data_IF_323165629557
#
_entry.id   IF_323165629557
#
_cell.length_a   1.000
_cell.length_b   1.000
_cell.length_c   1.000
_cell.angle_alpha   90.00
_cell.angle_beta   90.00
_cell.angle_gamma   90.00
#
_symmetry.space_group_name_H-M   'P 1'
#
loop_
_entity.id
_entity.type
_entity.pdbx_description
1 polymer ?
#
# COMPACT_ATOMS: atom_id res chain seq x y z
N UNK A 1 -6.93 -2.39 -11.23
CA UNK A 1 -5.80 -2.08 -9.93
C UNK A 1 -5.92 -2.72 -8.97
N UNK A 2 -7.28 -3.30 -8.69
CA UNK A 2 -7.79 -4.09 -7.38
C UNK A 2 -6.45 -5.34 -7.25
N UNK A 3 -6.42 -5.97 -8.19
CA UNK A 3 -5.22 -7.19 -8.21
C UNK A 3 -4.11 -6.98 -8.41
N UNK A 4 -3.89 -5.67 -8.82
CA UNK A 4 -2.38 -4.91 -8.45
C UNK A 4 -2.58 -4.89 -6.74
N UNK A 5 -2.87 -4.38 -5.98
CA UNK A 5 -3.35 -3.94 -4.74
C UNK A 5 -3.34 -5.00 -3.95
N UNK A 6 -3.92 -6.20 -4.04
CA UNK A 6 -4.03 -7.30 -3.62
C UNK A 6 -2.33 -8.27 -3.67
N UNK A 7 -2.01 -8.40 -5.01
CA UNK A 7 -0.69 -9.09 -4.93
C UNK A 7 0.01 -7.95 -4.17
N UNK A 8 0.38 -6.53 -4.59
CA UNK A 8 1.33 -6.38 -3.54
C UNK A 8 1.10 -6.67 -2.45
N UNK A 9 0.13 -6.51 -1.48
CA UNK A 9 -0.38 -6.82 -0.08
C UNK A 9 0.41 -7.90 0.29
N UNK A 10 -0.33 -9.11 -0.24
CA UNK A 10 0.59 -10.68 -0.54
C UNK A 10 2.00 -10.04 -0.44
N UNK A 11 2.26 -10.06 -1.08
CA UNK A 11 3.86 -10.28 -1.80
C UNK A 11 4.81 -9.37 -0.33
N UNK A 12 3.83 -8.16 0.24
CA UNK A 12 4.72 -7.49 1.22
C UNK A 12 5.10 -8.40 2.37
N UNK A 13 3.85 -8.66 3.03
CA UNK A 13 3.65 -10.21 4.02
C UNK A 13 4.57 -11.35 3.81
N UNK A 14 4.93 -11.57 2.54
CA UNK A 14 5.65 -12.88 2.28
C UNK A 14 7.51 -12.17 2.50
N UNK A 15 7.24 -10.72 2.22
CA UNK A 15 8.75 -10.49 2.27
C UNK A 15 9.19 -9.93 3.69
N UNK A 16 8.13 -9.47 4.57
CA UNK A 16 8.59 -9.88 5.91
C UNK A 16 8.20 -11.33 6.42
N UNK A 17 7.72 -12.50 6.30
CA UNK A 17 8.23 -13.73 6.50
C UNK A 17 9.82 -13.83 6.46
N UNK A 18 9.87 -13.77 4.68
CA UNK A 18 11.41 -14.19 4.72
C UNK A 18 12.57 -13.50 5.30
N UNK A 19 12.31 -12.17 5.18
CA UNK A 19 13.38 -11.38 6.17
C UNK A 19 13.45 -11.95 7.44
N UNK A 20 12.27 -12.01 8.70
CA UNK A 20 12.39 -12.90 9.94
C UNK A 20 13.67 -14.06 9.90
N UNK A 21 12.94 -14.92 9.15
CA UNK A 21 13.51 -16.29 8.90
C UNK A 21 14.70 -16.09 8.42
N UNK A 22 15.27 -14.59 7.71
CA UNK A 22 16.70 -14.80 7.14
C UNK A 22 17.52 -13.56 8.38
N UNK A 23 16.89 -13.41 9.76
CA UNK A 23 17.48 -12.66 10.59
C UNK A 23 17.61 -10.96 10.23
N UNK A 24 16.97 -10.67 9.01
CA UNK A 24 17.26 -9.59 8.01
C UNK A 24 15.91 -8.51 8.29
N UNK A 25 16.61 -7.12 8.77
CA UNK A 25 15.78 -6.17 8.69
C UNK A 25 15.32 -5.79 7.64
N UNK A 26 13.93 -5.75 7.02
CA UNK A 26 13.25 -5.28 6.07
C UNK A 26 13.21 -4.02 5.97
N UNK A 27 13.13 -3.19 5.16
CA UNK A 27 12.80 -1.82 5.17
C UNK A 27 12.14 -1.93 3.71
N UNK A 28 10.31 -1.56 3.51
CA UNK A 28 10.30 -1.23 2.63
C UNK A 28 10.11 -0.41 1.47
N UNK A 29 10.98 0.12 0.67
CA UNK A 29 10.76 1.24 -0.72
C UNK A 29 8.89 1.65 -1.03
N UNK A 30 8.70 2.44 -0.72
CA UNK A 30 6.93 2.43 -1.60
C UNK A 30 7.29 3.36 -2.66
N UNK A 31 7.19 2.99 -4.00
CA UNK A 31 7.29 4.13 -5.40
C UNK A 31 5.87 4.46 -5.78
N UNK A 32 5.99 5.24 -6.77
CA UNK A 32 4.81 6.25 -7.41
C UNK A 32 3.87 5.69 -7.43
N UNK A 33 3.12 6.71 -7.31
CA UNK A 33 1.30 6.05 -7.04
C UNK A 33 0.15 5.00 -6.49
N UNK A 34 1.07 4.27 -5.46
CA UNK A 34 0.03 4.18 -4.83
C UNK A 34 -0.38 4.86 -3.15
N UNK A 35 -1.84 4.51 -2.95
CA UNK A 35 -2.28 5.09 -1.92
C UNK A 35 -1.33 5.94 -0.74
N UNK A 36 -0.20 5.41 -0.22
CA UNK A 36 0.93 6.21 0.81
C UNK A 36 1.71 7.19 -0.34
N UNK A 37 2.09 7.26 -1.48
CA UNK A 37 2.27 8.09 -2.27
C UNK A 37 1.64 9.52 -2.80
N UNK A 38 0.20 9.42 -2.99
CA UNK A 38 -0.40 9.80 -3.83
C UNK A 38 -1.07 11.07 -2.97
N UNK A 39 -1.02 11.46 -1.79
CA UNK A 39 -1.38 12.47 -1.18
C UNK A 39 -2.85 12.77 -1.06
N UNK A 40 -3.88 12.09 -1.79
CA UNK A 40 -5.56 12.40 -1.97
C UNK A 40 -6.05 11.47 -1.13
N UNK A 41 -5.93 9.93 -0.26
CA UNK A 41 -5.71 9.24 0.73
C UNK A 41 -5.44 9.91 1.92
N UNK A 42 -5.79 9.40 3.02
CA UNK A 42 -4.88 9.99 4.17
C UNK A 42 -4.09 9.45 4.37
N UNK A 43 -2.34 9.59 4.76
CA UNK A 43 -1.29 9.16 4.38
C UNK A 43 -1.32 8.07 5.61
N UNK A 44 -1.86 8.66 6.96
CA UNK A 44 -1.92 7.55 7.91
C UNK A 44 -2.35 6.48 7.70
N UNK A 45 -4.08 6.71 7.28
CA UNK A 45 -4.80 5.37 7.30
C UNK A 45 -3.72 4.28 6.15
N UNK A 46 -3.21 4.91 4.86
CA UNK A 46 -2.57 3.86 3.68
C UNK A 46 -1.02 3.42 4.56
N UNK A 47 -0.53 3.65 5.64
CA UNK A 47 0.84 3.27 6.34
C UNK A 47 -0.05 2.27 7.04
N UNK A 48 -1.41 2.28 8.06
CA UNK A 48 -2.03 1.41 8.79
C UNK A 48 -2.51 0.25 8.12
N UNK A 49 -3.03 0.44 7.00
CA UNK A 49 -3.09 -0.55 5.90
C UNK A 49 -1.91 -1.35 5.56
N UNK A 50 -0.53 -1.84 5.42
CA UNK A 50 0.28 -2.05 5.81
C UNK A 50 0.07 -3.50 5.88
N UNK A 51 0.79 -4.66 5.88
CA UNK A 51 0.34 -6.14 6.68
C UNK A 51 0.47 -5.89 8.05
N UNK A 52 -0.33 -6.44 8.41
CA UNK A 52 -0.32 -6.15 10.24
C UNK A 52 0.87 -7.38 11.14
N UNK A 53 1.27 -6.81 12.04
CA UNK A 53 2.21 -7.08 12.17
C UNK A 53 4.38 -7.58 12.08
N UNK A 54 4.32 -6.48 10.77
CA UNK A 54 5.25 -7.16 10.27
C UNK A 54 6.32 -5.45 9.83
N UNK A 55 5.59 -4.47 10.43
CA UNK A 55 6.01 -3.50 10.57
C UNK A 55 7.53 -3.35 11.33
N UNK A 56 8.24 -2.46 10.97
CA UNK A 56 10.06 -2.53 11.87
C UNK A 56 10.25 -1.57 12.13
N UNK A 57 8.91 -0.43 11.80
CA UNK A 57 8.95 1.49 12.64
C UNK A 57 9.83 2.09 11.23
N UNK A 58 10.03 1.72 10.07
CA UNK A 58 10.81 2.07 9.03
C UNK A 58 10.04 2.14 7.75
N UNK A 59 9.90 3.20 7.34
CA UNK A 59 9.29 3.24 6.03
C UNK A 59 10.28 4.31 5.58
N UNK A 60 10.04 4.09 3.97
CA UNK A 60 10.58 5.05 2.92
C UNK A 60 9.46 5.14 1.96
N UNK A 61 9.25 6.12 1.40
CA UNK A 61 8.09 6.80 0.20
C UNK A 61 8.32 7.53 -0.42
N UNK A 62 7.84 7.63 -1.30
CA UNK A 62 8.40 8.43 -2.55
C UNK A 62 7.00 9.68 -2.96
N UNK A 63 7.73 10.80 -2.76
CA UNK A 63 6.68 11.82 -2.86
C UNK A 63 6.81 12.52 -3.83
N UNK A 64 5.53 12.59 -4.64
CA UNK A 64 5.27 12.65 -6.21
C UNK A 64 5.51 14.99 -6.32
N UNK A 65 6.05 14.89 -7.56
CA UNK A 65 6.62 16.41 -7.56
C UNK A 65 5.50 17.03 -7.43
N UNK A 66 4.39 16.49 -8.49
CA UNK A 66 2.77 17.35 -8.62
C UNK A 66 1.72 17.26 -6.85
N UNK A 67 2.73 16.72 -5.92
CA UNK A 67 2.11 17.06 -4.70
C UNK A 67 2.79 17.90 -3.55
N UNK A 68 3.91 17.67 -3.96
CA UNK A 68 4.96 18.71 -3.10
C UNK A 68 4.37 20.09 -2.54
N UNK A 69 3.49 20.70 -3.39
CA UNK A 69 3.63 22.09 -3.07
C UNK A 69 2.42 22.09 -1.98
N UNK A 70 1.48 20.84 -1.80
CA UNK A 70 0.46 20.79 -1.21
C UNK A 70 0.62 20.19 0.15
N UNK A 71 1.63 19.69 0.15
CA UNK A 71 2.49 19.38 1.25
C UNK A 71 3.58 19.93 2.14
N UNK A 72 4.31 20.81 1.07
CA UNK A 72 5.47 21.59 1.89
C UNK A 72 5.53 22.49 1.31
N UNK A 73 4.46 23.21 0.89
CA UNK A 73 4.85 25.07 -0.05
C UNK A 73 4.75 25.66 1.57
N UNK A 74 4.70 25.43 2.84
CA UNK A 74 4.26 26.26 4.34
C UNK A 74 4.88 25.37 5.14
N UNK A 75 5.69 25.38 5.91
CA UNK A 75 6.41 25.22 6.75
C UNK A 75 5.45 24.56 8.19
N UNK A 76 4.14 25.02 8.11
CA UNK A 76 3.26 24.33 9.24
C UNK A 76 2.43 23.51 8.77
N UNK A 77 1.96 23.33 7.07
CA UNK A 77 1.96 22.57 6.51
C UNK A 77 2.24 20.97 6.53
N UNK A 78 3.97 21.80 5.90
CA UNK A 78 5.20 20.49 6.33
C UNK A 78 5.31 19.98 7.24
N UNK A 79 5.40 20.45 8.52
CA UNK A 79 5.14 20.07 10.02
C UNK A 79 4.01 19.16 10.45
N UNK A 80 3.35 19.64 9.42
CA UNK A 80 1.62 18.43 9.96
C UNK A 80 2.20 16.71 9.18
N UNK A 81 2.16 17.18 7.77
CA UNK A 81 2.18 15.95 7.31
C UNK A 81 3.74 15.32 7.45
N UNK A 82 4.67 16.19 8.41
CA UNK A 82 5.64 14.62 8.87
C UNK A 82 4.82 14.34 10.14
N UNK A 83 4.09 15.17 10.95
CA UNK A 83 3.75 14.58 12.37
C UNK A 83 2.89 13.12 11.82
N UNK A 84 1.62 13.40 11.01
CA UNK A 84 0.94 12.43 10.63
C UNK A 84 1.84 11.51 10.04
N UNK A 85 2.73 11.12 9.39
CA UNK A 85 3.80 10.10 9.47
C UNK A 85 4.21 9.06 10.51
N UNK A 86 4.50 9.95 11.03
CA UNK A 86 5.39 10.01 12.55
C UNK A 86 4.19 9.12 13.64
N UNK A 87 3.30 9.55 13.72
CA UNK A 87 2.06 9.41 14.33
C UNK A 87 1.49 7.69 13.77
N UNK A 88 1.53 7.65 12.35
CA UNK A 88 1.05 6.45 12.02
C UNK A 88 2.23 5.22 11.85
N UNK A 89 3.54 5.23 12.33
CA UNK A 89 4.25 4.55 11.94
C UNK A 89 4.28 4.15 13.48
N UNK A 90 4.27 5.23 14.29
CA UNK A 90 4.24 4.89 15.65
C UNK A 90 2.74 4.13 15.88
N UNK A 91 1.92 4.46 15.61
CA UNK A 91 0.10 3.53 16.05
C UNK A 91 1.20 1.98 15.19
N UNK A 92 1.46 1.97 13.82
CA UNK A 92 1.43 0.88 13.29
C UNK A 92 2.54 0.39 14.17
N UNK A 93 3.19 0.46 14.68
CA UNK A 93 4.63 -0.56 16.16
C UNK A 93 3.57 -1.17 17.13
N UNK A 94 2.63 0.09 18.07
CA UNK A 94 2.45 -0.59 18.95
C UNK A 94 0.68 -1.06 18.72
N UNK A 95 -0.02 -0.80 17.77
CA UNK A 95 -1.60 -1.32 17.13
C UNK A 95 -1.30 -2.12 15.85
N UNK A 96 -0.63 -3.10 15.91
CA UNK A 96 -1.08 -4.09 14.90
C UNK A 96 -2.31 -4.35 14.10
N UNK A 97 -3.11 -3.82 13.60
CA UNK A 97 -4.54 -3.73 13.75
C UNK A 97 -4.77 -5.45 12.83
N UNK A 98 -4.98 -6.28 13.87
CA UNK A 98 -5.38 -7.65 13.70
C UNK A 98 -6.44 -8.02 13.69
N UNK A 99 -6.74 -8.32 12.78
CA UNK A 99 -8.35 -9.23 12.32
C UNK A 99 -8.29 -10.81 13.11
N UNK A 100 -9.62 -11.25 13.37
CA UNK A 100 -9.36 -12.49 13.64
C UNK A 100 -9.39 -13.44 12.98
N UNK A 101 -8.60 -14.35 12.90
CA UNK A 101 -8.40 -15.44 12.32
C UNK A 101 -9.65 -15.48 10.54
N UNK A 102 -10.75 -15.96 11.47
CA UNK A 102 -11.96 -16.42 10.65
C UNK A 102 -12.09 -15.40 9.66
N UNK A 103 -12.06 -14.56 10.00
CA UNK A 103 -12.87 -13.03 9.21
C UNK A 103 -11.98 -13.06 8.61
N UNK A 104 -10.65 -13.02 8.58
CA UNK A 104 -9.31 -12.73 8.05
C UNK A 104 -9.66 -13.32 6.64
N UNK A 105 -9.51 -14.68 6.98
CA UNK A 105 -9.40 -15.92 5.97
C UNK A 105 -10.78 -15.60 5.10
N UNK A 106 -11.89 -15.36 5.77
CA UNK A 106 -13.13 -14.76 4.33
C UNK A 106 -13.05 -14.04 3.82
N UNK A 107 -12.35 -13.25 4.05
CA UNK A 107 -11.91 -11.73 3.67
C UNK A 107 -10.62 -11.76 2.69
N UNK A 108 -10.00 -12.74 3.00
CA UNK A 108 -9.05 -12.93 2.12
C UNK A 108 -9.28 -14.01 0.74
N UNK A 109 -10.12 -14.78 1.12
CA UNK A 109 -11.11 -15.94 0.07
C UNK A 109 -11.63 -14.67 -1.24
N UNK A 110 -12.90 -13.79 -0.49
CA UNK A 110 -13.48 -13.11 -1.24
C UNK A 110 -12.86 -11.96 -2.25
N UNK A 111 -11.54 -11.49 -1.26
CA UNK A 111 -10.58 -10.82 -2.31
C UNK A 111 -9.63 -11.11 -3.35
N UNK A 112 -9.64 -12.79 -3.75
CA UNK A 112 -9.09 -13.56 -4.49
C UNK A 112 -9.61 -13.66 -5.54
N UNK A 113 -11.02 -13.86 -5.02
CA UNK A 113 -12.66 -14.12 -5.78
C UNK A 113 -12.57 -12.82 -7.43
N UNK A 114 -12.52 -11.93 -6.12
CA UNK A 114 -12.45 -10.37 -7.32
C UNK A 114 -11.21 -9.87 -7.48
N UNK A 115 -10.12 -10.70 -7.17
CA UNK A 115 -8.96 -10.40 -8.03
C UNK A 115 -8.89 -10.84 -9.27
N UNK A 116 -9.05 -11.75 -9.00
CA UNK A 116 -9.43 -13.43 -10.30
C UNK A 116 -10.36 -12.17 -11.43
N UNK A 117 -11.37 -12.23 -11.22
CA UNK A 117 -12.35 -11.56 -11.58
C UNK A 117 -11.98 -10.10 -12.54
N UNK A 118 -11.34 -9.16 -11.32
CA UNK A 118 -11.01 -8.02 -11.94
C UNK A 118 -9.56 -8.26 -12.73
N UNK A 119 -9.12 -8.85 -12.69
CA UNK A 119 -7.34 -9.24 -13.63
C UNK A 119 -8.32 -9.75 -15.12
N UNK A 120 -9.02 -10.83 -15.09
CA UNK A 120 -9.55 -11.49 -16.27
C UNK A 120 -10.48 -10.41 -17.10
N UNK A 121 -11.09 -8.99 -16.17
CA UNK A 121 -11.92 -8.09 -17.17
C UNK A 121 -10.61 -7.24 -17.72
N UNK A 122 -9.46 -6.58 -16.99
CA UNK A 122 -8.64 -6.08 -17.48
C UNK A 122 -7.80 -6.55 -18.73
N UNK A 123 -7.48 -7.72 -18.62
CA UNK A 123 -6.66 -8.12 -19.53
C UNK A 123 -7.16 -8.82 -20.57
N UNK A 124 -8.41 -8.97 -20.96
CA UNK A 124 -9.43 -8.92 -21.72
C UNK A 124 -9.77 -7.69 -22.89
N UNK A 125 -10.45 -6.90 -21.96
CA UNK A 125 -10.91 -5.58 -22.42
C UNK A 125 -10.09 -4.40 -22.43
N UNK A 126 -8.48 -4.37 -22.17
CA UNK A 126 -7.50 -3.57 -22.26
C UNK A 126 -6.14 -4.22 -22.45
N UNK A 127 -5.34 -5.17 -21.78
CA UNK A 127 -4.33 -5.71 -22.29
C UNK A 127 -4.33 -6.28 -23.46
N UNK A 128 -4.91 -7.01 -23.97
CA UNK A 128 -5.40 -7.95 -24.71
C UNK A 128 -6.73 -7.22 -26.76
N UNK A 129 -6.92 -6.30 -26.14
CA UNK A 129 -8.25 -5.53 -26.81
C UNK A 129 -7.07 -5.22 -27.94
N UNK A 130 -7.39 -5.32 -29.30
CA UNK A 130 -6.33 -4.55 -30.19
C UNK A 130 -6.99 -3.41 -30.39
N UNK A 131 -8.09 -2.82 -30.19
CA UNK A 131 -8.87 -1.43 -30.77
C UNK A 131 -8.09 -0.30 -29.85
N UNK A 132 -7.77 -0.86 -28.66
CA UNK A 132 -7.68 0.13 -27.34
C UNK A 132 -6.90 0.98 -27.91
N UNK A 133 -5.42 0.55 -28.80
CA UNK A 133 -4.25 1.37 -28.75
C UNK A 133 -4.78 2.29 -30.26
N UNK A 134 -5.92 1.90 -31.06
CA UNK A 134 -6.25 2.73 -31.77
C UNK A 134 -6.90 3.85 -31.03
N UNK A 135 -8.03 3.77 -29.85
CA UNK A 135 -8.54 4.76 -29.47
C UNK A 135 -8.03 5.70 -28.18
N UNK A 136 -6.68 5.31 -28.26
CA UNK A 136 -6.00 6.40 -27.09
C UNK A 136 -5.02 7.04 -28.10
#
# INVERSE_FOLDING_TARGET
MLTSTLELHKAQRDLHQAARDAAVTLRLFHGRGGTVGRGGGPTHAAILAQPAGDFSGEIRVTEQGEVLTWKYSDPVLAEWNLEIMIAACLEALVNPNRVPGETAQRWEEAMETMSQDAYGFYREHIAQNPEVLEYF
#
